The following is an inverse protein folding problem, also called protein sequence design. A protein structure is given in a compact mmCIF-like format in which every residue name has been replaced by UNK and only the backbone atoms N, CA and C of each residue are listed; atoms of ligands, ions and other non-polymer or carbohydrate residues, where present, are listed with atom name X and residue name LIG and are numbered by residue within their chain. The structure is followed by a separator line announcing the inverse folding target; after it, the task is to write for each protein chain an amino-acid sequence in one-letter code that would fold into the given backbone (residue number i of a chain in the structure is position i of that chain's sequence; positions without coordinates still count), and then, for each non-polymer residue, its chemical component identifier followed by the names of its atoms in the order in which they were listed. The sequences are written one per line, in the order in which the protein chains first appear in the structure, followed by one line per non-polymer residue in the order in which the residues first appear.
data_IF_052548877508
#
_entry.id   IF_052548877508
#
_cell.length_a   1.000
_cell.length_b   1.000
_cell.length_c   1.000
_cell.angle_alpha   90.00
_cell.angle_beta   90.00
_cell.angle_gamma   90.00
#
_symmetry.space_group_name_H-M   'P 1'
#
loop_
_entity.id
_entity.type
_entity.pdbx_description
1 polymer ?
#
# COMPACT_ATOMS: atom_id res chain seq x y z
N UNK A 1 8.43 -35.60 -59.80
CA UNK A 1 8.55 -34.50 -58.52
C UNK A 1 6.66 -33.99 -59.15
N UNK A 2 5.27 -35.24 -59.12
CA UNK A 2 4.80 -34.72 -59.04
C UNK A 2 3.42 -36.32 -58.51
N UNK A 3 3.54 -36.07 -57.02
CA UNK A 3 2.85 -37.05 -56.19
C UNK A 3 2.81 -37.40 -54.76
N UNK A 4 2.53 -35.90 -54.15
CA UNK A 4 2.36 -35.43 -52.80
C UNK A 4 1.38 -34.91 -52.49
N UNK A 5 0.42 -34.42 -53.28
CA UNK A 5 -0.65 -33.40 -53.09
C UNK A 5 -2.37 -34.03 -53.01
N UNK A 6 -2.18 -35.41 -53.03
CA UNK A 6 -3.28 -35.52 -53.11
C UNK A 6 -3.97 -36.27 -51.75
N UNK A 7 -3.31 -36.32 -50.78
CA UNK A 7 -4.08 -37.00 -49.42
C UNK A 7 -4.27 -35.98 -48.36
N UNK A 8 -4.45 -34.70 -48.29
CA UNK A 8 -4.74 -34.12 -47.82
C UNK A 8 -6.53 -33.25 -48.16
N UNK A 9 -6.86 -33.65 -48.46
CA UNK A 9 -8.02 -33.12 -49.42
C UNK A 9 -9.47 -33.76 -48.82
N UNK A 10 -9.41 -35.17 -48.67
CA UNK A 10 -10.20 -35.82 -48.26
C UNK A 10 -10.88 -36.17 -46.89
N UNK A 11 -9.89 -35.44 -45.94
CA UNK A 11 -10.18 -35.47 -44.16
C UNK A 11 -10.76 -33.73 -43.79
N UNK A 12 -10.90 -33.34 -44.43
CA UNK A 12 -11.79 -31.90 -43.92
C UNK A 12 -13.29 -31.96 -44.49
N UNK A 13 -13.23 -33.06 -45.75
CA UNK A 13 -15.01 -32.96 -46.11
C UNK A 13 -16.26 -34.31 -45.21
N UNK A 14 -15.13 -34.97 -44.74
CA UNK A 14 -15.95 -36.57 -43.48
C UNK A 14 -16.12 -35.80 -42.30
N UNK A 15 -15.84 -34.75 -41.99
CA UNK A 15 -15.54 -33.94 -40.29
C UNK A 15 -17.13 -33.19 -40.52
N UNK A 16 -17.56 -32.66 -41.83
CA UNK A 16 -19.04 -31.68 -41.71
C UNK A 16 -20.01 -32.79 -41.51
N UNK A 17 -20.63 -34.09 -42.22
CA UNK A 17 -21.42 -34.75 -42.11
C UNK A 17 -21.93 -35.04 -40.64
N UNK A 18 -21.00 -35.01 -39.42
CA UNK A 18 -21.83 -35.54 -38.07
C UNK A 18 -21.73 -34.45 -37.69
N UNK A 19 -23.05 -33.79 -36.90
CA UNK A 19 -24.13 -32.58 -36.79
C UNK A 19 -23.43 -32.34 -35.15
N UNK A 20 -22.03 -32.81 -34.78
CA UNK A 20 -21.64 -32.12 -33.51
C UNK A 20 -21.39 -30.70 -33.83
N UNK A 21 -21.78 -29.40 -33.47
CA UNK A 21 -21.56 -28.22 -33.29
C UNK A 21 -21.07 -28.46 -31.76
N UNK A 22 -19.76 -28.23 -31.95
CA UNK A 22 -19.09 -28.14 -30.92
C UNK A 22 -19.14 -26.09 -31.20
N UNK A 23 -20.04 -25.59 -30.25
CA UNK A 23 -20.26 -24.05 -29.97
C UNK A 23 -19.12 -23.74 -29.61
N UNK A 24 -17.92 -23.48 -29.90
CA UNK A 24 -16.81 -22.90 -29.61
C UNK A 24 -17.58 -21.37 -29.34
N UNK A 25 -17.63 -21.03 -28.08
CA UNK A 25 -17.72 -19.33 -27.32
C UNK A 25 -16.54 -19.11 -27.09
N UNK A 26 -16.55 -18.65 -28.56
CA UNK A 26 -15.24 -17.48 -28.54
C UNK A 26 -15.70 -16.20 -27.62
N UNK A 27 -14.88 -16.39 -26.70
CA UNK A 27 -14.67 -15.24 -25.47
C UNK A 27 -13.91 -14.50 -26.35
N UNK A 28 -14.68 -13.61 -27.53
CA UNK A 28 -13.90 -12.53 -27.92
C UNK A 28 -14.70 -11.27 -27.35
N UNK A 29 -13.53 -10.86 -25.75
CA UNK A 29 -13.83 -10.32 -25.06
C UNK A 29 -13.79 -9.07 -25.99
N UNK A 30 -14.75 -8.93 -26.18
CA UNK A 30 -14.75 -7.29 -27.20
C UNK A 30 -14.33 -6.06 -26.12
N UNK A 31 -13.00 -6.11 -25.81
CA UNK A 31 -13.13 -4.81 -24.94
C UNK A 31 -12.83 -3.80 -25.52
N UNK A 32 -13.85 -3.42 -26.43
CA UNK A 32 -13.91 -1.74 -26.16
C UNK A 32 -13.58 -0.81 -24.85
N UNK A 33 -12.39 -0.49 -24.35
CA UNK A 33 -12.22 0.30 -23.50
C UNK A 33 -13.53 0.70 -23.05
N UNK A 34 -14.22 0.82 -22.31
CA UNK A 34 -15.16 1.56 -21.81
C UNK A 34 -15.14 3.14 -21.37
N UNK A 35 -15.21 3.75 -22.66
CA UNK A 35 -14.56 5.28 -22.34
C UNK A 35 -15.89 6.11 -21.52
N UNK A 36 -16.62 5.72 -20.63
CA UNK A 36 -17.61 6.02 -19.53
C UNK A 36 -17.44 7.14 -18.62
N UNK A 37 -17.38 8.64 -18.59
CA UNK A 37 -17.53 8.85 -17.09
C UNK A 37 -17.87 8.92 -16.04
N UNK A 38 -18.93 8.25 -15.82
CA UNK A 38 -19.59 7.29 -14.58
C UNK A 38 -20.02 6.15 -14.69
N UNK A 39 -20.10 5.44 -13.57
CA UNK A 39 -20.75 4.08 -13.58
C UNK A 39 -21.04 3.76 -12.26
N UNK A 40 -21.36 2.43 -11.92
CA UNK A 40 -21.79 1.64 -10.82
C UNK A 40 -20.87 0.85 -10.45
N UNK A 41 -20.96 0.79 -8.79
CA UNK A 41 -19.98 -0.73 -8.05
C UNK A 41 -21.32 -1.26 -7.20
N UNK A 42 -22.09 -2.08 -8.23
CA UNK A 42 -23.22 -2.56 -7.74
C UNK A 42 -24.31 -2.12 -7.43
N UNK A 43 -25.11 -2.32 -6.48
CA UNK A 43 -26.13 -1.83 -6.13
C UNK A 43 -26.38 -0.41 -5.39
N UNK A 44 -25.69 0.41 -4.64
CA UNK A 44 -25.48 1.36 -4.09
C UNK A 44 -24.33 2.32 -3.85
N UNK A 45 -23.28 2.30 -5.05
CA UNK A 45 -22.35 2.92 -5.10
C UNK A 45 -22.13 3.55 -6.58
N UNK A 46 -22.41 4.58 -6.58
CA UNK A 46 -21.53 5.51 -8.00
C UNK A 46 -20.25 5.79 -8.03
N UNK A 47 -19.97 6.10 -9.03
CA UNK A 47 -18.46 6.70 -9.76
C UNK A 47 -18.40 7.61 -10.67
N UNK A 48 -18.38 8.64 -10.66
CA UNK A 48 -18.11 9.86 -11.14
C UNK A 48 -16.46 10.19 -11.85
N UNK A 49 -16.26 10.75 -13.42
CA UNK A 49 -15.04 11.51 -13.93
C UNK A 49 -15.59 13.09 -13.98
N UNK A 50 -15.19 13.79 -13.21
CA UNK A 50 -14.97 15.32 -13.29
C UNK A 50 -13.96 15.89 -13.71
N UNK A 51 -13.95 16.47 -14.78
CA UNK A 51 -12.94 17.37 -15.85
C UNK A 51 -12.69 16.78 -17.17
N UNK A 52 -11.75 17.03 -17.44
CA UNK A 52 -11.18 16.40 -18.93
C UNK A 52 -9.86 15.60 -19.17
N UNK A 53 -9.87 14.82 -20.35
CA UNK A 53 -8.05 14.22 -20.17
C UNK A 53 -7.34 15.50 -20.40
N UNK A 54 -7.56 16.90 -20.82
CA UNK A 54 -6.64 17.68 -20.97
C UNK A 54 -5.72 18.10 -19.12
N UNK A 55 -7.26 18.55 -18.33
CA UNK A 55 -6.91 19.21 -17.18
C UNK A 55 -6.75 18.32 -16.03
N UNK A 56 -7.05 16.59 -16.40
CA UNK A 56 -6.93 15.77 -15.45
C UNK A 56 -8.39 15.45 -14.77
N UNK A 57 -8.93 14.41 -14.84
CA UNK A 57 -9.82 14.28 -13.84
C UNK A 57 -10.32 13.83 -12.17
N UNK A 58 -11.10 14.27 -11.57
CA UNK A 58 -11.21 14.35 -10.28
C UNK A 58 -12.25 12.95 -10.15
N UNK A 59 -12.17 11.92 -10.08
CA UNK A 59 -12.63 10.67 -9.51
C UNK A 59 -13.64 10.72 -8.11
N UNK A 60 -14.98 11.07 -8.13
CA UNK A 60 -15.87 10.84 -7.13
C UNK A 60 -16.91 9.40 -6.77
N UNK A 61 -16.89 9.23 -5.47
CA UNK A 61 -17.13 7.87 -5.30
C UNK A 61 -18.29 8.15 -4.59
N UNK A 62 -19.48 7.85 -4.60
CA UNK A 62 -20.64 8.27 -3.62
C UNK A 62 -21.30 7.21 -3.54
N UNK A 63 -22.35 7.15 -2.67
CA UNK A 63 -23.82 5.92 -2.53
C UNK A 63 -23.15 5.56 -0.81
N UNK A 64 -23.51 3.97 -0.36
CA UNK A 64 -23.32 3.65 0.61
C UNK A 64 -22.53 2.45 0.34
N UNK A 65 -22.02 1.77 1.42
CA UNK A 65 -21.13 0.63 1.60
C UNK A 65 -19.75 0.77 1.31
N UNK A 66 -19.00 -0.42 0.91
CA UNK A 66 -17.74 -0.69 0.46
C UNK A 66 -17.71 -0.93 -0.72
N UNK A 67 -16.73 -0.34 -1.26
CA UNK A 67 -16.40 -0.46 -2.98
C UNK A 67 -15.63 -2.25 -3.10
N UNK A 68 -15.88 -2.85 -4.35
CA UNK A 68 -15.65 -3.91 -4.25
C UNK A 68 -14.04 -4.24 -4.93
N UNK A 69 -13.58 -5.42 -3.98
CA UNK A 69 -12.33 -5.64 -4.25
C UNK A 69 -12.28 -5.65 -6.25
N UNK A 70 -10.49 -5.69 -6.21
CA UNK A 70 -10.27 -6.05 -7.92
C UNK A 70 -8.90 -6.58 -7.97
N UNK A 71 -8.88 -8.48 -8.28
CA UNK A 71 -8.06 -8.48 -8.70
C UNK A 71 -6.87 -8.34 -9.73
N UNK A 72 -7.28 -7.59 -10.61
CA UNK A 72 -6.84 -7.41 -11.85
C UNK A 72 -7.12 -5.90 -12.12
N UNK A 73 -6.16 -5.34 -12.30
CA UNK A 73 -6.29 -3.83 -12.78
C UNK A 73 -7.54 -3.51 -13.81
N UNK A 74 -7.63 -4.79 -14.73
CA UNK A 74 -8.39 -4.45 -16.14
C UNK A 74 -9.86 -4.33 -15.74
N UNK A 75 -10.05 -4.83 -14.24
CA UNK A 75 -11.48 -5.31 -13.32
C UNK A 75 -11.58 -3.61 -13.08
N UNK A 76 -11.10 -2.62 -12.61
CA UNK A 76 -11.12 -1.14 -12.28
C UNK A 76 -12.51 -0.40 -13.64
N UNK A 77 -13.57 -0.27 -12.95
CA UNK A 77 -14.43 0.50 -13.72
C UNK A 77 -13.90 1.74 -14.64
N UNK A 78 -12.44 2.49 -14.23
CA UNK A 78 -11.92 3.59 -14.38
C UNK A 78 -10.75 3.28 -15.55
N UNK A 79 -10.03 2.10 -15.48
CA UNK A 79 -9.32 1.70 -16.01
C UNK A 79 -8.65 2.29 -17.26
N UNK A 80 -9.82 2.33 -17.97
CA UNK A 80 -8.67 3.73 -19.31
C UNK A 80 -9.03 4.72 -19.05
N UNK A 81 -9.07 5.15 -18.11
CA UNK A 81 -8.75 6.95 -17.43
C UNK A 81 -7.72 6.86 -16.40
N UNK A 82 -7.20 5.25 -15.85
CA UNK A 82 -6.98 6.20 -14.53
C UNK A 82 -5.30 6.62 -14.39
N UNK A 83 -4.44 6.63 -15.61
CA UNK A 83 -3.53 7.54 -15.28
C UNK A 83 -3.72 9.04 -15.76
N UNK A 84 -5.44 9.27 -15.99
CA UNK A 84 -5.55 10.91 -15.74
C UNK A 84 -6.07 11.26 -15.11
N UNK A 85 -6.80 10.42 -14.00
CA UNK A 85 -7.57 10.66 -12.50
C UNK A 85 -6.07 11.33 -11.65
N UNK A 86 -6.20 12.70 -11.41
CA UNK A 86 -5.63 13.73 -10.71
C UNK A 86 -5.99 13.66 -9.07
N UNK A 87 -7.11 13.33 -8.88
CA UNK A 87 -7.67 13.49 -7.51
C UNK A 87 -8.70 12.37 -7.29
N UNK A 88 -8.97 11.80 -6.13
CA UNK A 88 -9.90 11.06 -5.17
C UNK A 88 -10.79 11.51 -4.45
N UNK A 89 -11.85 11.40 -4.61
CA UNK A 89 -13.00 11.48 -3.21
C UNK A 89 -13.64 11.02 -3.01
N UNK A 90 -13.74 10.21 -2.01
CA UNK A 90 -14.87 9.12 -1.53
C UNK A 90 -15.79 9.96 -0.27
N UNK A 91 -17.11 10.03 -0.53
CA UNK A 91 -18.24 10.97 -0.16
C UNK A 91 -18.17 10.04 1.21
N UNK A 92 -18.86 10.75 1.83
CA UNK A 92 -20.04 10.21 2.99
C UNK A 92 -21.29 9.06 2.95
N UNK A 93 -20.99 7.84 3.65
CA UNK A 93 -21.92 6.70 2.77
C UNK A 93 -21.06 5.49 2.83
N UNK A 94 -19.73 5.92 1.93
CA UNK A 94 -19.28 4.97 1.66
C UNK A 94 -18.02 4.88 3.13
N UNK A 95 -18.21 3.05 3.49
CA UNK A 95 -17.32 2.83 4.44
C UNK A 95 -15.79 2.04 4.28
N UNK A 96 -15.72 1.72 2.98
CA UNK A 96 -14.46 0.77 2.69
C UNK A 96 -13.93 1.48 1.54
N UNK A 97 -12.84 1.35 0.77
CA UNK A 97 -12.08 1.13 -0.26
C UNK A 97 -11.72 -0.33 -0.30
N UNK A 98 -11.77 -1.23 -1.26
CA UNK A 98 -11.73 -2.38 -2.04
C UNK A 98 -10.61 -2.21 -2.24
N UNK A 99 -9.43 -3.62 -2.35
CA UNK A 99 -8.34 -4.33 -2.27
C UNK A 99 -7.91 -3.03 -3.86
N UNK A 100 -6.81 -3.15 -4.00
CA UNK A 100 -6.47 -2.77 -5.47
C UNK A 100 -7.35 -1.60 -6.28
N UNK A 101 -7.88 -0.84 -4.98
CA UNK A 101 -9.05 0.56 -6.40
C UNK A 101 -8.50 1.10 -6.72
N UNK A 102 -7.35 1.76 -6.82
CA UNK A 102 -6.68 2.57 -7.11
C UNK A 102 -4.85 2.05 -7.44
N UNK A 103 -4.80 0.80 -7.43
CA UNK A 103 -3.40 0.07 -8.16
C UNK A 103 -2.43 0.82 -9.11
N UNK A 104 -1.70 1.36 -9.25
CA UNK A 104 -0.77 2.23 -10.05
C UNK A 104 -1.09 3.11 -10.71
N UNK A 105 -2.50 3.76 -10.29
CA UNK A 105 -2.51 5.02 -10.69
C UNK A 105 -1.59 6.59 -10.73
N UNK A 106 -0.63 5.77 -11.56
CA UNK A 106 0.52 6.86 -10.95
C UNK A 106 -0.16 8.45 -11.47
N UNK A 107 -0.92 8.59 -11.89
CA UNK A 107 -1.46 10.02 -11.80
C UNK A 107 -2.23 11.06 -10.79
N UNK A 108 -2.42 10.25 -9.60
CA UNK A 108 -3.03 11.03 -8.79
C UNK A 108 -2.02 11.36 -7.94
N UNK A 109 -2.53 12.67 -7.32
CA UNK A 109 -1.50 13.30 -6.41
C UNK A 109 -2.35 14.00 -5.38
N UNK A 110 -4.07 13.76 -5.10
CA UNK A 110 -4.35 13.62 -4.09
C UNK A 110 -5.80 13.12 -3.62
N UNK A 111 -5.99 12.58 -2.27
CA UNK A 111 -7.01 11.61 -2.20
C UNK A 111 -7.99 12.26 -0.65
N UNK A 112 -9.19 12.65 -1.01
CA UNK A 112 -10.11 12.95 0.25
C UNK A 112 -11.05 11.73 0.41
N UNK A 113 -10.65 11.40 2.24
CA UNK A 113 -11.46 10.18 1.95
C UNK A 113 -12.77 11.19 3.42
N UNK A 114 -14.25 10.68 2.95
CA UNK A 114 -15.49 11.38 4.24
C UNK A 114 -15.09 10.58 5.28
N UNK A 115 -15.44 10.98 6.84
CA UNK A 115 -15.24 10.21 8.36
C UNK A 115 -16.07 9.57 8.08
N UNK A 116 -17.12 8.94 7.23
CA UNK A 116 -17.39 7.66 7.21
C UNK A 116 -16.86 6.45 6.72
N UNK A 117 -15.56 6.43 6.22
CA UNK A 117 -14.95 5.57 5.13
C UNK A 117 -14.14 4.68 6.97
N UNK A 118 -14.67 3.67 7.35
CA UNK A 118 -13.56 2.86 7.89
C UNK A 118 -12.21 2.01 7.80
N UNK A 119 -12.39 1.30 6.51
CA UNK A 119 -11.20 0.79 5.85
C UNK A 119 -10.93 1.18 4.46
N UNK A 120 -9.37 0.92 4.51
CA UNK A 120 -8.30 1.10 2.55
C UNK A 120 -7.98 -0.28 2.39
N UNK A 121 -8.47 -0.97 1.87
CA UNK A 121 -7.92 -1.91 1.28
C UNK A 121 -6.47 -2.19 0.98
N UNK A 122 -6.22 -3.78 0.86
CA UNK A 122 -4.49 -3.88 0.71
C UNK A 122 -4.49 -3.31 -0.90
N UNK A 123 -3.43 -2.59 -1.24
CA UNK A 123 -2.92 -2.35 -2.39
C UNK A 123 -3.41 -1.19 -2.87
N UNK A 124 -4.48 -0.90 -2.24
CA UNK A 124 -5.31 0.31 -2.57
C UNK A 124 -5.01 1.13 -3.19
N UNK A 125 -3.79 1.93 -3.00
CA UNK A 125 -2.78 3.10 -3.82
C UNK A 125 -1.86 2.45 -3.88
N UNK A 126 -1.24 1.31 -3.84
CA UNK A 126 0.35 0.71 -4.06
C UNK A 126 0.55 1.31 -5.67
N UNK A 127 2.12 2.19 -5.51
CA UNK A 127 2.49 2.19 -7.01
C UNK A 127 1.89 3.84 -7.20
N UNK A 128 1.85 4.31 -6.52
CA UNK A 128 1.09 5.66 -6.93
C UNK A 128 2.27 7.07 -6.87
N UNK A 129 3.18 6.81 -7.80
CA UNK A 129 3.95 7.81 -7.34
C UNK A 129 3.83 9.02 -7.43
N UNK A 130 2.33 9.72 -7.72
CA UNK A 130 2.46 11.11 -7.90
C UNK A 130 1.53 11.33 -6.55
N UNK A 131 1.19 10.50 -5.32
CA UNK A 131 0.39 10.60 -4.73
C UNK A 131 0.78 11.27 -3.76
N UNK A 132 0.94 12.43 -3.32
CA UNK A 132 1.68 13.44 -2.43
C UNK A 132 0.48 14.02 -0.93
N UNK A 133 -0.26 13.78 -1.39
CA UNK A 133 -1.90 14.21 -0.36
C UNK A 133 -2.44 13.17 -0.20
N UNK A 134 -2.75 13.09 1.40
CA UNK A 134 -4.01 12.22 1.67
C UNK A 134 -4.49 13.10 2.91
N UNK A 135 -6.30 12.90 2.93
CA UNK A 135 -6.71 13.69 4.19
C UNK A 135 -7.90 12.48 4.17
N UNK A 136 -7.84 11.98 5.75
CA UNK A 136 -8.03 10.53 6.34
C UNK A 136 -9.09 10.91 7.08
N UNK A 137 -10.30 10.37 6.98
CA UNK A 137 -11.76 10.61 7.90
C UNK A 137 -11.22 9.78 8.72
N UNK A 138 -11.70 11.10 10.06
CA UNK A 138 -11.50 10.42 11.75
C UNK A 138 -12.40 9.05 11.57
N UNK A 139 -13.34 8.72 10.82
CA UNK A 139 -13.72 6.98 11.26
C UNK A 139 -13.23 5.96 10.94
N UNK A 140 -11.84 6.46 10.37
CA UNK A 140 -11.05 5.27 9.71
C UNK A 140 -10.13 4.49 10.60
N UNK A 141 -10.21 2.98 10.83
CA UNK A 141 -10.28 2.17 11.83
C UNK A 141 -8.79 1.14 11.11
N UNK A 142 -8.98 1.00 9.52
CA UNK A 142 -7.72 -0.18 9.15
C UNK A 142 -7.31 0.06 8.35
N UNK A 143 -6.20 0.12 7.62
CA UNK A 143 -4.91 0.83 6.61
C UNK A 143 -4.45 -0.61 6.31
N UNK A 144 -5.32 -1.41 4.88
CA UNK A 144 -4.42 -2.97 4.27
C UNK A 144 -3.26 -2.80 3.92
N UNK A 145 -2.75 -3.95 4.13
CA UNK A 145 -1.05 -4.54 3.80
C UNK A 145 -0.81 -3.54 2.10
N UNK A 146 0.24 -3.09 2.17
CA UNK A 146 1.20 -2.36 1.33
C UNK A 146 0.13 -1.18 0.47
N UNK A 147 -1.19 -0.93 1.44
CA UNK A 147 -2.20 0.33 0.49
C UNK A 147 -1.46 1.81 -0.08
N UNK A 148 -0.19 2.05 0.49
CA UNK A 148 0.69 3.27 -0.07
C UNK A 148 1.86 3.03 -0.36
N UNK A 149 2.39 1.51 -0.28
CA UNK A 149 3.26 1.76 -0.72
C UNK A 149 3.99 1.91 -2.00
N UNK A 150 5.40 2.49 -2.09
CA UNK A 150 5.94 3.26 -3.31
C UNK A 150 4.83 4.34 -3.55
N UNK A 151 4.37 5.21 -2.96
CA UNK A 151 3.75 6.49 -2.39
C UNK A 151 4.88 7.65 -2.65
N UNK A 152 4.54 9.42 -3.15
CA UNK A 152 4.90 10.20 -2.66
C UNK A 152 4.87 10.99 -1.57
N UNK A 153 3.87 10.55 -0.94
CA UNK A 153 3.38 11.06 0.29
C UNK A 153 4.15 11.66 0.90
N UNK A 154 4.03 13.35 1.62
CA UNK A 154 4.77 13.78 2.32
C UNK A 154 4.60 13.74 3.48
N UNK A 155 3.50 14.19 4.13
CA UNK A 155 2.86 14.47 5.64
C UNK A 155 1.39 13.06 5.86
N UNK A 156 1.59 12.29 6.58
CA UNK A 156 0.34 11.74 6.92
C UNK A 156 -0.12 11.62 8.29
N UNK A 157 -1.34 12.20 8.50
CA UNK A 157 -2.17 12.34 9.88
C UNK A 157 -2.93 10.97 10.13
N UNK A 158 -2.62 10.26 10.57
CA UNK A 158 -3.58 8.82 11.34
C UNK A 158 -4.74 9.26 12.39
N UNK A 159 -5.50 9.12 12.14
CA UNK A 159 -6.80 8.95 12.90
C UNK A 159 -6.85 8.26 13.96
N UNK A 160 -6.82 8.29 15.17
CA UNK A 160 -6.66 7.55 16.46
C UNK A 160 -7.60 6.06 16.35
N UNK A 161 -8.15 5.75 15.71
CA UNK A 161 -9.10 4.48 15.09
C UNK A 161 -7.75 3.13 14.72
N UNK A 162 -6.64 4.54 13.71
CA UNK A 162 -5.21 3.40 13.42
C UNK A 162 -4.41 2.98 14.26
N UNK A 163 -4.45 1.81 15.24
CA UNK A 163 -3.78 1.57 16.08
C UNK A 163 -2.60 0.76 15.56
N UNK A 164 -2.79 -0.14 14.80
CA UNK A 164 -2.13 -1.18 13.68
C UNK A 164 -1.86 -0.34 12.19
N UNK A 165 -0.29 -0.87 12.20
CA UNK A 165 0.35 -0.11 10.94
C UNK A 165 0.59 -1.88 9.72
N UNK A 166 0.04 -2.15 9.31
CA UNK A 166 0.14 -3.17 8.42
C UNK A 166 1.41 -3.48 7.78
N UNK A 167 1.59 -4.75 7.45
CA UNK A 167 2.92 -5.12 6.70
C UNK A 167 3.21 -4.25 5.52
N UNK A 168 4.48 -3.34 5.01
CA UNK A 168 4.56 -3.08 4.02
C UNK A 168 3.47 -1.83 3.42
N UNK A 169 2.98 -1.06 4.62
CA UNK A 169 1.87 -0.40 4.55
C UNK A 169 2.53 1.37 3.93
N UNK A 170 3.18 1.50 3.78
CA UNK A 170 4.46 2.68 3.65
C UNK A 170 5.87 2.45 3.08
N UNK A 171 6.13 1.37 2.78
CA UNK A 171 7.02 0.68 2.06
C UNK A 171 7.91 1.69 0.86
N UNK A 172 8.90 2.18 0.69
CA UNK A 172 9.16 3.03 -0.23
C UNK A 172 8.91 4.66 -0.09
N UNK A 173 7.79 4.80 1.02
CA UNK A 173 7.16 6.19 0.68
C UNK A 173 8.44 7.53 0.78
N UNK A 174 9.59 7.34 0.03
CA UNK A 174 10.98 7.82 0.07
C UNK A 174 10.67 9.35 0.73
N UNK A 175 9.33 10.28 0.21
CA UNK A 175 8.83 11.84 0.12
C UNK A 175 8.38 11.69 1.72
N UNK A 176 8.09 10.89 2.73
CA UNK A 176 7.43 10.91 3.82
C UNK A 176 8.54 11.66 4.50
N UNK A 177 7.82 12.73 5.01
CA UNK A 177 8.80 13.68 6.16
C UNK A 177 8.18 13.52 7.49
N UNK A 178 6.92 13.08 7.81
CA UNK A 178 6.18 12.96 8.89
C UNK A 178 5.02 12.22 8.83
N UNK A 179 4.92 11.31 10.22
CA UNK A 179 3.68 10.40 10.76
C UNK A 179 3.22 10.71 12.01
N UNK A 180 2.20 10.72 12.58
CA UNK A 180 1.52 10.18 14.05
C UNK A 180 1.69 9.38 14.60
N UNK A 181 2.59 8.55 15.43
CA UNK A 181 2.61 6.98 15.69
C UNK A 181 2.58 7.14 16.96
N UNK A 182 2.14 7.96 18.10
CA UNK A 182 1.97 8.14 19.75
C UNK A 182 0.85 7.09 20.20
N UNK A 183 0.19 6.96 19.07
CA UNK A 183 -1.31 5.85 19.11
C UNK A 183 -1.27 4.58 18.92
N UNK A 184 -0.31 4.13 18.07
CA UNK A 184 0.09 2.79 17.33
C UNK A 184 0.64 1.67 18.32
N UNK A 185 -0.10 0.59 18.20
CA UNK A 185 0.40 -0.38 19.42
C UNK A 185 1.27 -1.63 18.50
N UNK A 186 0.71 -1.17 17.23
CA UNK A 186 1.83 -2.47 16.58
C UNK A 186 2.07 -1.47 15.04
N UNK A 187 3.33 -2.37 14.73
CA UNK A 187 3.89 -1.62 12.92
C UNK A 187 4.50 -2.75 12.53
N UNK A 188 4.02 -3.43 11.38
CA UNK A 188 4.44 -4.62 10.96
C UNK A 188 5.58 -4.57 10.24
N UNK A 189 6.10 -5.57 9.67
CA UNK A 189 7.07 -5.91 8.51
C UNK A 189 7.23 -5.10 7.46
N UNK A 190 8.44 -4.57 7.43
CA UNK A 190 8.86 -3.40 6.35
C UNK A 190 7.64 -2.11 6.36
N UNK A 191 7.17 -1.73 7.47
CA UNK A 191 6.03 -0.63 7.09
C UNK A 191 6.39 0.77 6.87
N UNK A 192 7.60 1.05 7.04
CA UNK A 192 8.58 2.21 6.89
C UNK A 192 9.63 1.78 6.10
N UNK A 193 9.83 0.81 5.29
CA UNK A 193 11.24 0.42 4.81
C UNK A 193 11.03 1.19 3.83
N UNK A 194 12.86 2.32 3.72
CA UNK A 194 13.09 2.95 2.70
C UNK A 194 12.20 4.68 2.74
N UNK A 195 11.70 5.00 3.74
CA UNK A 195 11.41 5.82 4.11
C UNK A 195 12.23 7.00 4.47
N UNK A 196 13.31 7.47 3.70
CA UNK A 196 14.54 7.75 3.62
C UNK A 196 14.20 9.81 4.32
N UNK A 197 12.79 10.05 3.89
CA UNK A 197 12.65 11.53 4.41
C UNK A 197 12.44 11.30 5.69
N UNK A 198 12.01 10.37 6.39
CA UNK A 198 11.03 10.13 7.46
C UNK A 198 12.19 10.54 8.66
N UNK A 199 11.41 11.72 9.51
CA UNK A 199 12.57 12.25 10.55
C UNK A 199 11.49 12.36 11.91
N UNK A 200 11.93 12.40 13.17
CA UNK A 200 10.99 13.09 13.99
C UNK A 200 10.13 12.12 14.87
N UNK A 201 10.25 11.08 14.27
CA UNK A 201 9.33 9.70 14.91
C UNK A 201 8.96 9.19 16.38
N UNK A 202 7.31 9.75 16.38
CA UNK A 202 7.34 10.01 18.06
C UNK A 202 6.79 7.86 18.14
N UNK A 203 7.15 6.85 18.41
CA UNK A 203 6.53 5.74 18.92
C UNK A 203 6.15 5.96 19.96
N UNK A 204 4.35 5.34 20.11
CA UNK A 204 3.87 5.03 21.08
C UNK A 204 4.38 4.56 22.37
N UNK A 205 4.24 5.04 23.66
CA UNK A 205 4.83 4.21 25.21
C UNK A 205 4.08 2.51 25.05
N UNK A 206 2.63 2.80 24.32
CA UNK A 206 1.79 1.35 24.53
C UNK A 206 2.32 0.37 23.24
N UNK A 207 3.42 0.97 22.47
CA UNK A 207 3.55 -0.21 21.24
C UNK A 207 4.26 -1.43 21.69
N UNK A 208 3.60 -2.20 21.35
CA UNK A 208 3.85 -4.22 21.72
C UNK A 208 4.27 -4.37 20.64
N UNK A 209 4.50 -4.28 19.45
CA UNK A 209 5.04 -4.87 18.58
C UNK A 209 5.53 -4.11 17.39
N UNK A 210 6.77 -4.38 17.04
CA UNK A 210 7.48 -3.57 16.25
C UNK A 210 8.41 -4.47 15.11
N UNK A 211 8.25 -4.70 14.49
CA UNK A 211 8.30 -6.07 13.44
C UNK A 211 9.69 -5.87 12.58
N UNK A 212 9.85 -6.94 11.80
CA UNK A 212 11.05 -7.30 11.44
C UNK A 212 11.39 -5.81 9.91
N UNK A 213 12.29 -4.93 9.81
CA UNK A 213 12.75 -4.20 9.03
C UNK A 213 12.11 -3.10 9.21
N UNK A 214 11.09 -2.82 10.07
CA UNK A 214 10.04 -1.88 10.36
C UNK A 214 10.68 -0.39 9.68
N UNK A 215 11.52 0.12 10.17
CA UNK A 215 12.26 1.24 9.76
C UNK A 215 13.60 1.49 8.82
N UNK A 216 14.05 0.03 8.20
CA UNK A 216 15.51 -0.34 7.99
C UNK A 216 15.18 1.07 6.49
N UNK A 217 16.64 1.93 6.54
CA UNK A 217 16.55 2.68 5.23
C UNK A 217 16.07 4.33 5.48
N UNK A 218 15.62 3.87 6.64
CA UNK A 218 14.61 5.86 7.27
C UNK A 218 16.27 6.79 7.49
N UNK A 219 17.04 7.08 6.48
CA UNK A 219 18.52 7.53 7.09
C UNK A 219 18.08 8.73 7.26
N UNK A 220 16.58 9.46 7.31
CA UNK A 220 16.74 11.11 7.92
C UNK A 220 16.54 10.85 9.60
N UNK A 221 16.21 9.66 9.82
CA UNK A 221 16.07 9.27 11.65
C UNK A 221 16.68 9.84 12.29
N UNK A 222 16.97 11.14 13.37
CA UNK A 222 18.01 11.49 14.12
C UNK A 222 17.54 10.90 15.47
N UNK A 223 17.07 10.51 15.80
CA UNK A 223 16.35 10.06 17.18
C UNK A 223 14.90 9.33 17.19
N UNK A 224 14.88 8.22 18.02
CA UNK A 224 13.95 7.35 18.61
C UNK A 224 13.85 7.35 20.25
N UNK A 225 12.33 7.40 20.60
CA UNK A 225 12.01 6.95 21.68
C UNK A 225 11.33 5.23 21.36
N UNK A 226 12.25 4.82 22.21
CA UNK A 226 11.53 3.27 22.61
C UNK A 226 10.53 3.06 23.52
N UNK A 227 9.28 2.92 23.30
CA UNK A 227 8.55 2.26 24.41
C UNK A 227 8.80 1.30 25.04
N UNK A 228 7.78 1.20 26.17
CA UNK A 228 8.31 0.49 27.51
C UNK A 228 7.13 -0.90 27.60
N UNK A 229 6.29 -1.40 26.67
CA UNK A 229 5.78 -2.33 26.80
C UNK A 229 6.61 -3.21 25.54
N UNK A 230 7.84 -2.66 24.67
CA UNK A 230 8.66 -3.80 23.66
C UNK A 230 8.91 -4.62 24.82
N UNK A 231 9.42 -5.87 24.26
CA UNK A 231 9.95 -7.08 25.27
C UNK A 231 11.73 -6.81 23.81
N UNK A 232 11.65 -7.09 23.02
CA UNK A 232 13.13 -7.12 21.68
C UNK A 232 13.01 -6.05 21.03
N UNK A 233 14.03 -5.67 20.63
CA UNK A 233 14.19 -4.98 18.80
C UNK A 233 14.57 -5.94 18.22
N UNK A 234 13.31 -6.24 17.05
CA UNK A 234 13.36 -7.29 16.04
C UNK A 234 14.73 -7.00 14.74
N UNK A 235 14.54 -8.29 14.18
CA UNK A 235 15.95 -8.05 13.06
C UNK A 235 15.64 -6.85 12.09
N UNK A 236 16.74 -6.26 11.97
CA UNK A 236 17.01 -5.05 10.98
C UNK A 236 16.36 -4.26 11.04
N UNK A 237 15.61 -3.42 12.34
CA UNK A 237 14.19 -2.67 12.83
C UNK A 237 14.45 -1.07 12.56
N UNK A 238 16.04 -1.06 12.69
CA UNK A 238 16.20 0.41 12.50
C UNK A 238 17.70 0.25 11.94
N UNK A 239 18.29 -0.77 10.59
CA UNK A 239 18.79 -1.13 10.06
C UNK A 239 19.21 0.22 9.08
N UNK A 240 20.28 0.75 8.72
CA UNK A 240 20.72 2.11 7.67
C UNK A 240 20.37 2.87 8.18
N UNK A 241 19.92 3.30 9.20
CA UNK A 241 19.37 4.73 9.89
C UNK A 241 20.52 5.31 9.91
N UNK A 242 21.27 5.87 8.96
CA UNK A 242 22.37 6.76 9.07
C UNK A 242 22.36 7.65 9.93
N UNK A 243 21.24 8.47 10.16
CA UNK A 243 21.39 9.79 10.65
C UNK A 243 21.18 9.57 12.50
N UNK A 244 20.80 8.63 12.76
CA UNK A 244 20.82 8.42 14.31
C UNK A 244 22.25 8.28 14.65
N UNK A 245 21.72 9.69 15.88
CA UNK A 245 23.06 9.52 16.84
C UNK A 245 23.11 9.28 17.81
N UNK A 246 22.07 8.69 19.10
CA UNK A 246 21.97 8.30 19.82
C UNK A 246 20.66 7.59 19.80
N UNK A 247 20.76 6.14 20.83
CA UNK A 247 19.55 5.63 21.49
C UNK A 247 19.81 5.59 22.73
N UNK A 248 18.13 5.37 23.32
CA UNK A 248 18.35 4.87 24.89
C UNK A 248 17.48 3.72 24.59
N UNK A 249 17.99 2.35 25.36
CA UNK A 249 17.75 1.40 24.99
C UNK A 249 16.89 0.64 26.48
N UNK A 250 15.97 0.73 26.66
CA UNK A 250 14.72 0.70 28.50
C UNK A 250 14.81 -0.84 28.75
N UNK A 251 14.88 -0.59 30.03
CA UNK A 251 15.44 -2.15 30.85
C UNK A 251 14.16 -3.00 30.71
N UNK A 252 13.11 -2.82 29.80
CA UNK A 252 12.08 -3.86 29.44
C UNK A 252 12.54 -4.79 27.95
N UNK A 253 13.56 -3.99 27.33
CA UNK A 253 14.06 -4.61 25.86
C UNK A 253 15.42 -5.92 26.67
N UNK A 254 14.87 -6.69 26.76
CA UNK A 254 16.06 -8.42 27.14
C UNK A 254 16.70 -8.77 25.73
N UNK A 255 16.25 -8.30 24.60
CA UNK A 255 16.71 -8.83 23.29
C UNK A 255 16.75 -7.66 22.42
N UNK A 256 18.18 -7.51 21.36
CA UNK A 256 18.85 -6.85 20.49
C UNK A 256 18.85 -7.96 19.30
N UNK A 257 18.12 -7.78 18.00
CA UNK A 257 18.17 -8.97 17.38
C UNK A 257 19.45 -8.88 16.25
N UNK A 258 19.15 -9.94 15.20
CA UNK A 258 20.12 -9.40 14.30
C UNK A 258 19.83 -8.59 13.69
N UNK A 259 21.41 -7.59 13.25
CA UNK A 259 21.37 -6.32 12.31
C UNK A 259 19.89 -4.96 12.97
N UNK A 260 19.99 -4.97 13.86
CA UNK A 260 18.92 -4.11 14.33
C UNK A 260 19.44 -2.65 14.10
N UNK A 261 20.68 -2.14 14.33
CA UNK A 261 21.49 -0.86 13.90
C UNK A 261 22.53 -1.26 13.16
N UNK A 262 22.39 -2.05 11.94
CA UNK A 262 23.61 -2.09 11.13
C UNK A 262 23.54 -0.87 10.00
N UNK A 263 24.71 -0.52 9.84
CA UNK A 263 24.85 0.55 8.87
C UNK A 263 24.26 1.96 9.87
N UNK A 264 24.03 2.33 10.77
CA UNK A 264 23.58 3.29 11.75
C UNK A 264 24.78 4.31 11.76
N UNK A 265 25.50 4.47 10.32
CA UNK A 265 26.69 5.33 10.80
C UNK A 265 26.91 6.62 11.75
N UNK A 266 26.15 7.36 12.23
CA UNK A 266 26.30 7.95 12.70
C UNK A 266 26.03 8.44 13.99
N UNK A 267 25.34 6.94 14.07
CA UNK A 267 25.84 6.02 16.24
C UNK A 267 26.62 6.34 17.03
N UNK A 268 26.71 7.32 17.61
CA UNK A 268 28.02 7.30 18.35
C UNK A 268 27.67 7.11 19.98
N UNK A 269 26.18 7.59 20.31
CA UNK A 269 26.04 7.10 21.94
C UNK A 269 24.87 5.82 22.00
N UNK A 270 25.10 4.84 23.15
CA UNK A 270 23.68 3.50 23.58
C UNK A 270 23.98 3.65 24.81
N UNK A 271 22.42 3.99 25.48
CA UNK A 271 22.19 3.93 27.17
C UNK A 271 21.63 3.45 27.46
N UNK A 272 21.46 2.59 28.47
CA UNK A 272 20.31 1.80 28.78
C UNK A 272 20.84 0.09 28.54
N UNK A 273 20.29 -0.42 28.29
CA UNK A 273 20.20 -1.39 27.86
C UNK A 273 20.46 -2.68 29.24
N UNK A 274 20.40 -2.27 30.27
CA UNK A 274 20.88 -2.65 31.28
C UNK A 274 20.25 -4.37 31.31
N UNK A 275 18.94 -4.92 30.82
CA UNK A 275 18.25 -6.43 30.64
C UNK A 275 18.70 -6.72 29.37
N UNK A 276 19.51 -6.46 28.37
CA UNK A 276 19.63 -7.03 27.12
C UNK A 276 20.60 -8.15 27.50
N UNK A 277 19.92 -9.78 27.26
CA UNK A 277 20.48 -10.71 27.85
C UNK A 277 20.91 -11.46 26.48
N UNK A 278 20.93 -10.85 25.22
CA UNK A 278 20.74 -11.40 23.74
C UNK A 278 20.94 -10.36 22.81
N UNK A 279 22.14 -10.37 22.36
CA UNK A 279 22.88 -9.89 21.06
C UNK A 279 23.14 -10.67 20.03
N UNK A 280 22.33 -10.17 19.08
CA UNK A 280 22.56 -10.83 17.41
C UNK A 280 23.24 -10.30 16.95
N UNK A 281 24.06 -11.22 15.66
CA UNK A 281 25.03 -11.08 14.88
C UNK A 281 24.83 -9.41 14.33
N UNK A 282 26.01 -8.57 14.16
CA UNK A 282 26.15 -7.33 13.58
C UNK A 282 24.82 -6.36 14.07
N UNK A 283 24.45 -6.49 15.23
CA UNK A 283 23.56 -6.11 16.05
C UNK A 283 23.59 -4.35 15.86
N UNK A 284 25.21 -3.78 15.87
CA UNK A 284 25.61 -2.34 15.65
C UNK A 284 26.43 -2.48 14.60
#
# INVERSE_FOLDING_TARGET
MKKLFSRCSWLITVLICLGILFSVKTFAKDSAADDSLSGSLGKHITWTLEGSSDSGYTIRISGSGDTPDYDYISDIPWYSHINEIKSVVVEEGITGLGKSSFYKSTSIQSVKLADSVRSIGEMCFFRNGSLEKIELGNGLTSIGEAAFSVSNLKKVSLPIGITHIESDTFYGCKQLESINLEHVKSIGRRAFYICSNLSGIHLSTDLQQLEYAAFRGCSSIDKVNIGSKLSELSEQVFAECSSLKEIYIPDNITAIQKAAFYECTALGQVTGAKNVEVLGEMAF
#
